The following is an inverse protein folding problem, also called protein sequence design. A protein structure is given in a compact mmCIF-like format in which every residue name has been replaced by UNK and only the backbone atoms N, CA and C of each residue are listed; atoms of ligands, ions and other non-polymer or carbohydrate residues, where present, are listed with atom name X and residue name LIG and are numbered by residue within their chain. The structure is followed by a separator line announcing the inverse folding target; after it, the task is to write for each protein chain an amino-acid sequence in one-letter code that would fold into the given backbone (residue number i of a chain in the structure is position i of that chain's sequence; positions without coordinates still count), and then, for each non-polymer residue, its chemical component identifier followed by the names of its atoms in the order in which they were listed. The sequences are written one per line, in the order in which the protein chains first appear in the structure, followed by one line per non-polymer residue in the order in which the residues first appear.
data_IF_026749784598
#
_entry.id   IF_026749784598
#
_cell.length_a   1.000
_cell.length_b   1.000
_cell.length_c   1.000
_cell.angle_alpha   90.00
_cell.angle_beta   90.00
_cell.angle_gamma   90.00
#
_symmetry.space_group_name_H-M   'P 1'
#
loop_
_entity.id
_entity.type
_entity.pdbx_description
1 polymer ?
#
# COMPACT_ATOMS: atom_id res chain seq x y z
N UNK A 1 -8.58 -1.24 -18.75
CA UNK A 1 -8.17 -1.23 -17.77
C UNK A 1 -9.01 -1.89 -16.62
N UNK A 2 -8.11 -3.41 -16.60
CA UNK A 2 -8.73 -4.01 -15.11
C UNK A 2 -8.36 -4.08 -13.31
N UNK A 3 -9.18 -3.32 -12.52
CA UNK A 3 -8.80 -3.54 -11.06
C UNK A 3 -9.23 -4.11 -10.60
N UNK A 4 -7.81 -4.63 -9.50
CA UNK A 4 -8.78 -6.03 -9.16
C UNK A 4 -8.19 -5.33 -7.63
N UNK A 5 -9.40 -6.03 -6.98
CA UNK A 5 -9.62 -5.35 -5.54
C UNK A 5 -9.91 -6.65 -4.60
N UNK A 6 -8.49 -6.57 -3.55
CA UNK A 6 -8.53 -7.68 -2.63
C UNK A 6 -8.58 -7.39 -1.76
N UNK A 7 -9.16 -7.76 -0.76
CA UNK A 7 -9.31 -7.09 0.79
C UNK A 7 -8.39 -7.98 2.41
N UNK A 8 -7.47 -7.41 2.57
CA UNK A 8 -7.04 -7.98 4.00
C UNK A 8 -7.77 -8.73 5.10
N UNK A 9 -8.05 -9.58 5.41
CA UNK A 9 -8.44 -9.83 6.36
C UNK A 9 -6.97 -9.91 7.32
N UNK A 10 -6.41 -9.54 8.43
CA UNK A 10 -5.71 -9.71 9.43
C UNK A 10 -6.62 -10.93 10.07
N UNK A 11 -6.32 -12.47 10.10
CA UNK A 11 -7.13 -12.68 11.38
C UNK A 11 -6.26 -12.63 12.59
N UNK A 12 -7.03 -12.26 13.52
CA UNK A 12 -6.85 -12.19 14.57
C UNK A 12 -6.42 -13.45 15.65
N UNK A 13 -5.16 -14.22 15.67
CA UNK A 13 -4.14 -15.16 15.74
C UNK A 13 -4.43 -15.89 17.06
N UNK A 14 -6.39 -16.36 17.56
CA UNK A 14 -7.01 -17.02 17.93
C UNK A 14 -7.73 -18.09 17.35
N UNK A 15 -7.17 -19.02 17.00
CA UNK A 15 -7.92 -20.17 16.06
C UNK A 15 -6.78 -21.27 16.22
N UNK A 16 -6.38 -21.30 17.53
CA UNK A 16 -5.35 -22.45 17.67
C UNK A 16 -4.50 -22.76 18.72
N UNK A 17 -5.25 -23.28 19.35
CA UNK A 17 -4.86 -23.09 21.11
C UNK A 17 -5.50 -22.99 22.11
N UNK A 18 -6.72 -24.11 22.59
CA UNK A 18 -7.42 -24.23 23.50
C UNK A 18 -7.14 -25.23 24.59
N UNK A 19 -6.37 -24.40 25.41
CA UNK A 19 -6.23 -24.70 27.17
C UNK A 19 -4.49 -23.85 27.29
N UNK A 20 -5.24 -22.92 28.28
CA UNK A 20 -4.38 -22.72 29.42
C UNK A 20 -4.25 -21.08 30.09
N UNK A 21 -5.47 -20.97 31.20
CA UNK A 21 -5.37 -19.80 31.67
C UNK A 21 -5.37 -18.13 31.63
N UNK A 22 -6.13 -17.77 31.97
CA UNK A 22 -6.47 -16.47 33.39
C UNK A 22 -4.86 -16.34 33.45
N UNK A 23 -4.55 -14.84 32.41
CA UNK A 23 -3.94 -13.41 33.11
C UNK A 23 -4.97 -11.90 32.41
N UNK A 24 -5.15 -11.27 32.79
CA UNK A 24 -6.05 -10.28 32.09
C UNK A 24 -5.11 -8.86 31.53
N UNK A 25 -5.21 -8.54 30.36
CA UNK A 25 -5.39 -7.26 30.09
C UNK A 25 -6.19 -6.99 28.91
N UNK A 26 -7.30 -6.02 29.39
CA UNK A 26 -8.24 -5.80 28.27
C UNK A 26 -7.51 -4.47 27.88
N UNK A 27 -7.25 -4.74 26.78
CA UNK A 27 -6.68 -3.41 25.41
C UNK A 27 -8.04 -3.15 24.71
N UNK A 28 -8.44 -2.22 25.18
CA UNK A 28 -9.86 -1.43 24.24
C UNK A 28 -9.45 -1.35 22.48
N UNK A 29 -10.45 -2.79 22.06
CA UNK A 29 -10.29 -2.69 20.47
C UNK A 29 -11.33 -1.24 19.87
N UNK A 30 -10.50 -0.17 20.27
CA UNK A 30 -11.86 1.37 19.96
C UNK A 30 -11.47 1.99 18.31
N UNK A 31 -10.31 1.73 17.56
CA UNK A 31 -9.22 2.26 16.49
C UNK A 31 -10.52 1.99 15.10
N UNK A 32 -11.04 0.58 15.04
CA UNK A 32 -11.74 0.34 13.81
C UNK A 32 -12.58 1.08 13.03
N UNK A 33 -13.44 1.99 14.37
CA UNK A 33 -14.80 2.61 13.30
C UNK A 33 -14.72 3.89 13.10
N UNK A 34 -13.77 4.55 13.47
CA UNK A 34 -13.25 5.92 13.34
C UNK A 34 -12.97 6.74 11.69
N UNK A 35 -11.98 5.35 11.46
CA UNK A 35 -11.05 5.58 10.19
C UNK A 35 -11.97 5.19 9.32
N UNK A 36 -12.97 4.07 8.87
CA UNK A 36 -13.36 3.87 7.82
C UNK A 36 -14.94 5.09 7.55
N UNK A 37 -15.23 6.38 9.06
CA UNK A 37 -15.71 7.19 8.16
C UNK A 37 -15.18 8.48 7.65
N UNK A 38 -13.56 8.03 7.80
CA UNK A 38 -13.25 9.20 7.25
C UNK A 38 -13.29 9.08 6.00
N UNK A 39 -12.57 7.46 5.39
CA UNK A 39 -12.22 7.09 3.62
C UNK A 39 -13.81 7.06 3.34
N UNK A 40 -15.01 7.23 3.45
CA UNK A 40 -16.33 7.38 3.49
C UNK A 40 -16.62 8.98 3.39
N UNK A 41 -15.96 9.57 3.74
CA UNK A 41 -16.15 11.19 3.98
C UNK A 41 -15.55 11.83 3.07
N UNK A 42 -13.85 11.66 2.35
CA UNK A 42 -13.42 11.82 1.18
C UNK A 42 -14.20 11.56 0.21
N UNK A 43 -14.74 10.51 -0.36
CA UNK A 43 -15.29 10.22 -1.02
C UNK A 43 -16.57 10.96 -1.75
N UNK A 44 -17.57 11.38 -0.21
CA UNK A 44 -18.89 12.05 -0.14
C UNK A 44 -18.38 13.98 -0.70
N UNK A 45 -17.40 13.84 0.13
CA UNK A 45 -16.67 15.87 -0.45
C UNK A 45 -16.58 15.24 -2.32
N UNK A 46 -15.35 14.23 -2.23
CA UNK A 46 -15.33 14.18 -4.36
C UNK A 46 -16.62 14.42 -5.06
N UNK A 47 -17.78 13.60 -4.55
CA UNK A 47 -19.17 14.13 -5.12
C UNK A 47 -19.62 15.17 -5.16
N UNK A 48 -19.56 15.61 -3.78
CA UNK A 48 -20.17 17.18 -3.63
C UNK A 48 -19.19 18.51 -4.31
N UNK A 49 -17.95 18.19 -4.78
CA UNK A 49 -17.32 18.93 -5.39
C UNK A 49 -17.68 18.53 -7.37
N UNK A 50 -18.21 17.43 -7.48
CA UNK A 50 -18.69 17.09 -9.07
C UNK A 50 -19.82 17.91 -8.91
N UNK A 51 -20.54 17.60 -8.02
CA UNK A 51 -21.87 18.31 -8.23
C UNK A 51 -21.98 19.78 -8.06
N UNK A 52 -21.16 20.28 -7.85
CA UNK A 52 -20.70 21.93 -7.34
C UNK A 52 -20.60 22.24 -8.77
N UNK A 53 -19.32 21.61 -9.35
CA UNK A 53 -19.24 21.54 -10.84
C UNK A 53 -20.38 21.71 -11.61
N UNK A 54 -21.57 20.98 -11.70
CA UNK A 54 -22.35 19.80 -12.74
C UNK A 54 -21.83 18.74 -13.33
N UNK A 55 -20.91 18.56 -12.67
CA UNK A 55 -20.39 17.54 -13.73
C UNK A 55 -20.69 15.76 -13.04
N UNK A 56 -21.34 15.62 -12.36
CA UNK A 56 -21.51 14.64 -11.00
C UNK A 56 -22.52 13.44 -12.01
N UNK A 57 -23.60 13.86 -12.97
CA UNK A 57 -24.42 12.92 -13.71
C UNK A 57 -23.57 12.43 -14.80
N UNK A 58 -22.26 13.20 -15.28
CA UNK A 58 -21.61 13.30 -16.37
C UNK A 58 -20.59 11.98 -15.97
N UNK A 59 -20.18 11.78 -14.49
CA UNK A 59 -19.14 11.08 -13.52
C UNK A 59 -20.16 9.77 -13.85
N UNK A 60 -21.34 9.78 -13.29
CA UNK A 60 -22.03 8.57 -13.10
C UNK A 60 -22.40 7.56 -14.63
N UNK A 61 -22.70 8.45 -15.47
CA UNK A 61 -22.63 7.96 -17.01
C UNK A 61 -21.76 7.15 -17.57
N UNK A 62 -20.51 8.11 -17.15
CA UNK A 62 -19.60 7.32 -17.78
C UNK A 62 -19.14 5.87 -17.25
N UNK A 63 -19.18 6.18 -15.31
CA UNK A 63 -19.23 4.80 -14.54
C UNK A 63 -20.09 3.73 -15.13
N UNK A 64 -20.85 4.35 -15.02
CA UNK A 64 -22.33 3.25 -15.78
C UNK A 64 -21.86 2.44 -16.84
N UNK A 65 -21.27 2.94 -17.91
CA UNK A 65 -20.79 2.98 -19.28
C UNK A 65 -19.06 1.95 -18.95
N UNK A 66 -18.53 2.23 -18.13
CA UNK A 66 -16.94 1.83 -18.00
C UNK A 66 -16.12 0.70 -17.06
N UNK A 67 -17.53 0.98 -15.76
CA UNK A 67 -17.27 0.04 -14.76
C UNK A 67 -18.40 -1.20 -15.34
N UNK A 68 -16.97 -2.29 -16.03
CA UNK A 68 -18.08 -3.90 -16.12
C UNK A 68 -17.82 -4.81 -15.04
N UNK A 69 -18.54 -5.79 -14.95
CA UNK A 69 -18.24 -7.11 -13.98
C UNK A 69 -16.60 -7.77 -14.66
N UNK A 70 -16.26 -7.54 -15.68
CA UNK A 70 -14.99 -7.58 -16.76
C UNK A 70 -13.77 -6.69 -16.18
N UNK A 71 -14.16 -5.43 -15.61
CA UNK A 71 -13.43 -4.04 -15.38
C UNK A 71 -12.94 -4.02 -14.03
N UNK A 72 -13.60 -5.02 -13.06
CA UNK A 72 -13.91 -5.29 -11.38
C UNK A 72 -13.44 -6.48 -10.85
N UNK A 73 -12.39 -6.80 -10.26
CA UNK A 73 -12.25 -8.32 -9.96
C UNK A 73 -12.37 -8.21 -8.49
N UNK A 74 -12.84 -8.99 -8.30
CA UNK A 74 -13.03 -8.85 -6.21
C UNK A 74 -12.48 -10.08 -5.65
N UNK A 75 -11.65 -10.47 -5.43
CA UNK A 75 -10.68 -11.70 -5.29
C UNK A 75 -11.19 -12.46 -3.71
N UNK A 76 -11.73 -11.64 -3.11
CA UNK A 76 -11.88 -12.07 -1.23
C UNK A 76 -10.42 -11.41 -0.77
N UNK A 77 -9.92 -12.59 -0.29
CA UNK A 77 -8.76 -12.66 0.56
C UNK A 77 -7.64 -13.76 -0.06
N UNK A 78 -6.86 -12.57 -0.16
CA UNK A 78 -5.36 -13.18 -0.87
C UNK A 78 -3.85 -13.84 0.21
N UNK A 79 -3.80 -14.84 0.20
CA UNK A 79 -2.15 -14.75 1.23
C UNK A 79 -0.58 -14.15 -0.14
N UNK A 80 -0.02 -14.27 0.98
CA UNK A 80 1.00 -14.16 -0.06
C UNK A 80 1.53 -14.88 -1.09
N UNK A 81 1.25 -16.15 -0.85
CA UNK A 81 1.40 -17.23 -2.06
C UNK A 81 0.56 -16.71 -3.56
N UNK A 82 -0.89 -16.00 -3.33
CA UNK A 82 -1.53 -16.11 -4.15
C UNK A 82 -0.94 -14.72 -4.82
N UNK A 83 0.26 -13.78 -4.02
CA UNK A 83 0.45 -12.46 -4.38
C UNK A 83 1.60 -12.47 -5.21
N UNK A 84 2.23 -13.09 -5.08
CA UNK A 84 3.49 -13.47 -5.93
C UNK A 84 2.88 -13.93 -7.94
N UNK A 85 1.75 -14.06 -7.58
CA UNK A 85 1.35 -14.50 -9.14
C UNK A 85 0.66 -13.44 -9.58
N UNK A 86 0.16 -12.84 -8.99
CA UNK A 86 -0.62 -11.32 -8.93
C UNK A 86 -0.09 -10.04 -9.00
N UNK A 87 0.59 -9.91 -8.65
CA UNK A 87 1.61 -8.89 -8.49
C UNK A 87 2.47 -8.39 -9.91
N UNK A 88 2.60 -9.60 -10.39
CA UNK A 88 3.62 -9.68 -11.91
C UNK A 88 3.05 -9.42 -12.84
N UNK A 89 1.55 -9.20 -12.93
CA UNK A 89 -0.05 -9.38 -13.97
C UNK A 89 0.35 -7.87 -13.66
N UNK A 90 0.40 -6.90 -12.52
CA UNK A 90 0.07 -5.72 -12.58
C UNK A 90 0.85 -4.54 -12.50
N UNK A 91 -0.14 -3.43 -13.64
CA UNK A 91 0.95 -2.61 -13.71
C UNK A 91 1.50 -1.44 -12.52
N UNK A 92 0.49 -1.45 -11.59
CA UNK A 92 0.08 -0.23 -10.72
C UNK A 92 -0.50 -1.04 -9.09
N UNK A 93 -0.19 -1.56 -7.86
CA UNK A 93 -0.82 -1.26 -6.59
C UNK A 93 -1.07 -0.69 -5.99
N UNK A 94 -2.83 -0.44 -5.31
CA UNK A 94 -2.56 0.45 -4.61
C UNK A 94 -3.00 -0.10 -3.12
N UNK A 95 -2.21 0.93 -2.18
CA UNK A 95 -2.81 0.95 -0.68
C UNK A 95 -3.40 2.01 -0.29
N UNK A 96 -4.46 2.20 0.05
CA UNK A 96 -5.04 3.34 0.39
C UNK A 96 -5.49 3.08 1.73
N UNK A 97 -4.73 2.57 2.85
CA UNK A 97 -4.78 1.92 4.00
C UNK A 97 -4.96 3.52 5.02
N UNK A 98 -6.10 3.19 5.59
CA UNK A 98 -6.42 4.56 6.71
C UNK A 98 -6.04 4.11 8.24
N UNK A 99 -5.36 3.33 8.36
CA UNK A 99 -4.51 2.78 9.53
C UNK A 99 -3.14 2.94 9.80
N UNK A 100 -2.54 3.21 10.45
CA UNK A 100 -1.19 3.20 10.65
C UNK A 100 -0.29 1.87 10.69
N UNK A 101 0.40 1.62 10.38
CA UNK A 101 1.39 -0.09 9.86
C UNK A 101 2.73 0.58 10.45
N UNK A 102 3.63 -0.44 11.15
CA UNK A 102 5.00 0.32 11.17
C UNK A 102 5.85 0.03 10.07
N UNK A 103 5.76 -1.32 8.93
CA UNK A 103 5.92 -1.76 7.57
C UNK A 103 5.15 -2.46 6.93
N UNK A 104 4.86 -2.14 5.69
CA UNK A 104 3.85 -2.50 4.61
C UNK A 104 4.64 -3.83 4.23
N UNK A 105 4.75 -5.15 4.60
CA UNK A 105 4.97 -6.31 3.99
C UNK A 105 4.73 -5.96 2.25
N UNK A 106 3.41 -6.04 2.03
CA UNK A 106 2.52 -6.06 0.96
C UNK A 106 3.15 -4.60 -0.05
N UNK A 107 3.31 -3.89 0.35
CA UNK A 107 4.26 -3.03 -0.67
C UNK A 107 5.66 -3.75 -0.99
N UNK A 108 6.47 -3.92 -0.38
CA UNK A 108 7.52 -4.45 -0.22
C UNK A 108 7.44 -5.46 -1.33
N UNK A 109 6.46 -6.63 -1.31
CA UNK A 109 5.95 -7.56 -2.08
C UNK A 109 5.84 -7.54 -3.52
N UNK A 110 5.14 -5.96 -3.66
CA UNK A 110 4.68 -5.65 -5.03
C UNK A 110 5.71 -4.84 -5.79
N UNK A 111 6.80 -4.31 -4.61
CA UNK A 111 7.74 -3.93 -5.49
C UNK A 111 8.66 -4.51 -6.09
N UNK A 112 8.85 -5.78 -5.30
CA UNK A 112 9.82 -7.23 -5.77
C UNK A 112 8.92 -7.91 -6.62
N UNK A 113 7.83 -7.23 -7.42
CA UNK A 113 7.46 -7.82 -8.62
C UNK A 113 7.36 -7.14 -9.74
N UNK A 114 8.18 -5.68 -9.48
CA UNK A 114 8.14 -4.57 -10.51
C UNK A 114 6.48 -4.11 -10.64
N UNK A 115 5.77 -4.10 -9.75
CA UNK A 115 4.90 -3.20 -9.57
C UNK A 115 4.38 -2.25 -9.27
N UNK A 116 4.22 -0.86 -10.11
CA UNK A 116 4.39 0.52 -9.28
C UNK A 116 3.36 1.04 -8.09
N UNK A 117 3.96 0.76 -7.00
CA UNK A 117 3.18 1.02 -5.48
C UNK A 117 2.35 2.38 -5.80
N UNK A 118 1.81 2.49 -5.25
CA UNK A 118 0.76 4.11 -4.28
C UNK A 118 -0.02 3.64 -2.81
N UNK A 119 0.90 4.16 -1.84
CA UNK A 119 0.65 4.12 -0.69
C UNK A 119 -0.02 5.56 0.11
N UNK A 120 -0.62 5.25 1.06
CA UNK A 120 -0.84 6.56 1.83
C UNK A 120 0.20 6.60 2.73
N UNK A 121 0.56 8.15 2.60
CA UNK A 121 1.87 8.62 2.58
C UNK A 121 1.78 9.32 4.65
N UNK A 122 1.81 8.17 5.22
CA UNK A 122 2.24 8.25 6.53
C UNK A 122 2.68 6.99 6.82
N UNK A 123 2.93 7.07 8.80
CA UNK A 123 3.32 5.79 9.18
C UNK A 123 4.70 5.11 8.67
N UNK A 124 4.95 3.93 8.69
CA UNK A 124 5.57 3.23 8.03
C UNK A 124 5.78 2.94 6.61
N UNK A 125 4.47 3.85 5.66
CA UNK A 125 4.54 3.47 4.92
C UNK A 125 5.19 4.48 3.80
N UNK A 126 5.12 5.57 4.81
CA UNK A 126 5.88 6.98 4.66
C UNK A 126 7.12 6.77 4.16
N UNK A 127 7.93 6.03 5.02
CA UNK A 127 9.25 5.90 5.20
C UNK A 127 9.69 4.40 4.50
N UNK A 128 8.96 3.53 3.87
CA UNK A 128 9.56 2.92 2.71
C UNK A 128 9.07 3.95 1.37
N UNK A 129 8.02 4.11 0.69
CA UNK A 129 8.05 5.60 0.16
C UNK A 129 9.48 6.25 -0.70
N UNK A 130 9.58 6.79 0.83
CA UNK A 130 10.62 7.92 0.61
C UNK A 130 12.22 7.12 0.24
N UNK A 131 12.10 6.57 1.46
CA UNK A 131 13.54 5.24 1.18
C UNK A 131 13.70 4.37 -0.50
N UNK A 132 12.51 3.91 -0.99
CA UNK A 132 12.55 3.69 -2.74
C UNK A 132 12.30 4.79 -3.12
N UNK A 133 11.74 6.22 -3.23
CA UNK A 133 11.74 7.34 -4.34
C UNK A 133 12.79 7.48 -4.47
N UNK A 134 14.04 7.16 -3.41
CA UNK A 134 15.61 7.95 -3.62
C UNK A 134 16.51 7.26 -5.13
N UNK A 135 15.63 6.04 -5.37
CA UNK A 135 16.40 5.36 -6.42
C UNK A 135 15.54 5.88 -7.65
N UNK A 136 14.44 6.82 -7.56
CA UNK A 136 14.19 6.56 -8.76
C UNK A 136 14.02 8.36 -9.54
N UNK A 137 14.01 8.42 -10.45
CA UNK A 137 13.83 9.63 -11.40
C UNK A 137 13.32 10.72 -10.36
N UNK A 138 13.55 12.03 -10.62
CA UNK A 138 13.02 13.38 -10.00
C UNK A 138 11.32 12.91 -10.01
N UNK A 139 10.47 13.64 -9.01
CA UNK A 139 9.24 12.96 -8.99
C UNK A 139 8.26 12.11 -9.30
N UNK A 140 8.91 11.05 -9.82
CA UNK A 140 8.52 9.56 -9.77
C UNK A 140 8.16 8.74 -8.40
N UNK A 141 8.80 9.20 -7.42
CA UNK A 141 8.28 9.08 -6.27
C UNK A 141 7.40 9.61 -5.67
N UNK A 142 7.03 10.65 -6.30
CA UNK A 142 6.21 11.40 -5.72
C UNK A 142 4.14 11.04 -6.24
N UNK A 143 4.25 10.32 -7.18
CA UNK A 143 3.70 9.72 -8.30
C UNK A 143 3.24 8.87 -6.58
N UNK A 144 4.19 7.58 -6.03
CA UNK A 144 3.55 6.76 -4.71
C UNK A 144 2.59 7.16 -4.07
N UNK A 145 2.80 8.50 -3.57
CA UNK A 145 2.18 9.14 -2.04
C UNK A 145 0.66 9.52 -2.24
N UNK A 146 -0.67 9.05 -1.38
CA UNK A 146 -1.16 9.76 -1.14
C UNK A 146 -1.54 10.21 0.19
N UNK A 147 -2.36 11.67 -0.43
CA UNK A 147 -2.29 12.24 1.29
C UNK A 147 -3.85 11.31 1.61
N UNK A 148 -3.46 10.58 3.23
CA UNK A 148 -4.76 10.42 3.57
C UNK A 148 -5.88 11.36 4.33
N UNK A 149 -5.77 12.88 3.46
CA UNK A 149 -7.00 13.20 4.13
C UNK A 149 -7.74 14.12 2.79
N UNK A 150 -6.73 13.37 1.64
CA UNK A 150 -7.51 13.81 -0.08
C UNK A 150 -7.12 12.30 -0.92
N UNK A 151 -7.58 10.97 -0.38
CA UNK A 151 -6.93 10.55 -1.35
C UNK A 151 -7.67 9.90 -2.61
N UNK A 152 -9.07 9.92 -2.30
CA UNK A 152 -9.48 10.17 -3.47
C UNK A 152 -9.07 11.02 -4.77
N UNK A 153 -8.55 12.61 -4.55
CA UNK A 153 -8.34 13.16 -5.07
C UNK A 153 -6.99 13.19 -5.94
N UNK A 154 -6.23 12.49 -4.93
CA UNK A 154 -4.51 12.15 -4.85
C UNK A 154 -4.56 10.71 -6.07
N UNK A 155 -5.35 9.80 -6.64
CA UNK A 155 -5.81 8.84 -7.08
C UNK A 155 -6.04 9.26 -8.41
N UNK A 156 -7.26 10.22 -8.42
CA UNK A 156 -7.65 10.83 -9.64
C UNK A 156 -6.55 11.03 -10.64
N UNK A 157 -5.40 11.84 -9.74
CA UNK A 157 -4.66 12.62 -10.75
C UNK A 157 -3.04 11.82 -10.89
N UNK A 158 -2.70 10.90 -9.36
CA UNK A 158 -1.84 10.22 -9.85
C UNK A 158 -1.46 8.80 -10.41
N UNK A 159 -2.57 8.57 -10.24
CA UNK A 159 -3.41 6.85 -10.48
C UNK A 159 -2.87 6.40 -12.56
N UNK A 160 -3.15 7.54 -13.00
CA UNK A 160 -3.00 7.60 -14.68
C UNK A 160 -1.48 7.78 -15.39
N UNK A 161 -0.66 8.94 -14.62
CA UNK A 161 0.67 8.43 -14.11
C UNK A 161 1.39 7.64 -13.88
N UNK A 162 1.03 7.16 -12.47
CA UNK A 162 1.63 5.99 -12.34
C UNK A 162 1.75 4.52 -13.31
N UNK A 163 0.42 4.08 -13.90
CA UNK A 163 -0.05 3.21 -14.79
C UNK A 163 1.21 3.21 -16.04
N UNK A 164 1.20 4.75 -16.54
CA UNK A 164 2.74 4.79 -17.50
C UNK A 164 3.46 4.73 -17.06
N UNK A 165 3.97 5.06 -15.78
CA UNK A 165 5.31 4.91 -15.53
C UNK A 165 5.82 3.71 -14.92
N UNK A 166 4.84 3.25 -14.35
CA UNK A 166 5.10 1.65 -13.74
C UNK A 166 6.01 0.67 -14.31
N UNK A 167 5.89 0.63 -15.56
CA UNK A 167 6.14 -0.64 -16.92
C UNK A 167 7.59 -0.05 -17.60
N UNK A 168 8.14 1.40 -17.08
CA UNK A 168 9.42 2.13 -16.92
C UNK A 168 10.02 1.66 -15.74
N UNK A 169 9.66 1.51 -14.84
CA UNK A 169 9.93 1.22 -13.47
C UNK A 169 10.55 0.29 -12.95
N UNK A 170 9.79 -1.04 -13.19
CA UNK A 170 9.57 -2.61 -13.31
C UNK A 170 11.23 -2.89 -12.52
N UNK A 171 11.94 -2.69 -13.53
CA UNK A 171 13.70 -3.12 -13.09
C UNK A 171 14.14 -2.58 -12.02
N UNK A 172 13.86 -1.32 -11.99
CA UNK A 172 14.42 -0.65 -10.85
C UNK A 172 14.07 -0.90 -9.42
N UNK A 173 12.79 -1.03 -9.32
CA UNK A 173 11.58 -1.66 -7.90
C UNK A 173 11.92 -2.74 -7.59
N UNK A 174 12.24 -4.19 -9.07
CA UNK A 174 12.67 -5.32 -8.33
C UNK A 174 13.53 -5.05 -7.82
N UNK A 175 14.38 -5.05 -8.53
CA UNK A 175 16.10 -4.81 -7.89
C UNK A 175 16.48 -3.82 -6.54
N UNK A 176 15.30 -2.90 -6.33
CA UNK A 176 15.51 -1.96 -4.90
C UNK A 176 14.84 -3.53 -3.84
N UNK A 177 13.94 -3.66 -3.91
CA UNK A 177 13.56 -4.77 -3.48
C UNK A 177 14.49 -6.05 -2.74
N UNK A 178 15.25 -6.44 -3.95
CA UNK A 178 15.72 -7.35 -4.14
C UNK A 178 17.36 -7.08 -2.94
N UNK A 179 18.03 -5.73 -3.49
CA UNK A 179 18.88 -5.28 -3.11
C UNK A 179 19.39 -4.54 -1.24
N UNK A 180 18.07 -4.21 -1.00
CA UNK A 180 18.19 -3.55 0.24
C UNK A 180 16.79 -4.44 1.14
N UNK A 181 15.99 -5.09 0.39
CA UNK A 181 14.78 -5.89 1.28
C UNK A 181 14.65 -6.81 1.49
N UNK A 182 15.65 -7.72 0.65
CA UNK A 182 15.46 -9.46 0.90
C UNK A 182 16.26 -9.78 1.93
N UNK A 183 15.62 -10.64 2.74
CA UNK A 183 16.09 -11.09 4.21
C UNK A 183 17.49 -11.07 4.34
N UNK A 184 18.12 -11.85 3.28
CA UNK A 184 19.90 -12.14 3.08
C UNK A 184 20.45 -10.44 3.37
N UNK A 185 19.90 -9.49 2.46
CA UNK A 185 20.85 -8.10 2.66
C UNK A 185 20.14 -7.42 4.07
N UNK A 186 19.10 -7.59 4.82
CA UNK A 186 18.70 -7.28 6.10
C UNK A 186 19.65 -7.94 6.75
N UNK A 187 19.84 -9.29 6.96
CA UNK A 187 20.38 -9.97 7.78
C UNK A 187 21.93 -9.63 7.54
N UNK A 188 22.62 -9.19 6.71
CA UNK A 188 23.83 -8.56 7.07
C UNK A 188 24.40 -7.65 7.01
N UNK A 189 23.25 -6.43 6.79
CA UNK A 189 23.51 -5.48 7.41
C UNK A 189 23.06 -5.61 9.05
N UNK A 190 22.04 -6.18 9.41
CA UNK A 190 22.33 -6.08 10.78
C UNK A 190 23.50 -6.96 11.25
N UNK A 191 24.04 -8.10 10.84
CA UNK A 191 25.23 -8.07 11.27
C UNK A 191 26.65 -7.49 11.58
N UNK A 192 26.52 -6.95 10.57
CA UNK A 192 27.58 -5.65 10.35
C UNK A 192 27.37 -4.87 11.65
N UNK A 193 25.99 -4.02 12.09
CA UNK A 193 25.77 -3.20 12.55
C UNK A 193 26.09 -3.41 13.96
N UNK A 194 25.73 -5.10 14.35
CA UNK A 194 26.12 -5.73 15.89
C UNK A 194 27.98 -5.82 15.96
N UNK A 195 28.80 -6.10 14.83
CA UNK A 195 29.62 -5.87 14.66
C UNK A 195 30.50 -4.69 15.07
N UNK A 196 29.80 -4.02 14.28
CA UNK A 196 30.39 -2.41 15.12
C UNK A 196 30.06 -2.14 16.46
N UNK A 197 29.20 -2.40 16.77
CA UNK A 197 28.46 -1.93 17.97
C UNK A 197 30.19 -3.08 19.35
N UNK A 198 29.88 -4.39 18.92
CA UNK A 198 30.74 -4.88 19.76
C UNK A 198 32.21 -4.35 19.35
N UNK A 199 32.64 -3.30 18.37
CA UNK A 199 34.08 -3.33 18.59
C UNK A 199 33.97 -1.96 18.93
N UNK A 200 32.99 -1.48 19.38
CA UNK A 200 32.93 0.04 20.45
C UNK A 200 33.07 0.98 19.41
N UNK A 201 32.73 1.15 18.10
CA UNK A 201 32.57 1.73 17.08
C UNK A 201 30.83 2.42 17.12
N UNK A 202 30.75 3.79 17.78
CA UNK A 202 29.52 4.53 18.02
C UNK A 202 28.67 4.67 16.17
N UNK A 203 27.40 3.85 16.46
CA UNK A 203 26.87 4.47 14.53
C UNK A 203 26.60 5.68 14.67
N UNK A 204 26.65 6.72 13.37
CA UNK A 204 26.59 8.05 12.84
C UNK A 204 25.43 7.71 12.34
#
# INVERSE_FOLDING_TARGET
MEVIVSNGRYLDGSADHADRAEDGDSEQNAGGAQSGSAALTDVAEFFAKLSARGELDRYFEIARRRITDESVVFTGYLTHTELRYLFPCCDVGVFPSVVREAGPLVFLESLASGCFPLGTYFGGMKASIDAVGAYLPAGSGDLMKLDPRHTVADLVIKLPLAIEEGPLRKDTLSRVARDDYDWSSVSQTFLAELRAIESGRTLT
#
